data_IF_497501081258
#
_entry.id   IF_497501081258
#
_cell.length_a   1.000
_cell.length_b   1.000
_cell.length_c   1.000
_cell.angle_alpha   90.00
_cell.angle_beta   90.00
_cell.angle_gamma   90.00
#
_symmetry.space_group_name_H-M   'P 1'
#
loop_
_entity.id
_entity.type
_entity.pdbx_description
1 polymer ?
#
# COMPACT_ATOMS: atom_id res chain seq x y z
N UNK A 1 -7.70 -6.42 1.61
CA UNK A 1 -7.38 -4.93 0.97
C UNK A 1 -8.59 -4.14 1.64
N UNK A 2 -8.79 -2.68 2.10
CA UNK A 2 -9.96 -2.07 2.18
C UNK A 2 -10.13 -0.85 1.10
N UNK A 3 -10.96 -0.16 1.12
CA UNK A 3 -11.21 1.14 0.69
C UNK A 3 -10.06 1.97 0.08
N UNK A 4 -8.63 2.22 0.75
CA UNK A 4 -8.07 3.03 0.76
C UNK A 4 -7.85 3.00 -0.74
N UNK A 5 -7.17 2.42 -1.74
CA UNK A 5 -7.68 2.64 -2.90
C UNK A 5 -8.24 3.43 -3.60
N UNK A 6 -9.47 3.49 -3.16
CA UNK A 6 -10.82 4.17 -4.06
C UNK A 6 -10.28 5.49 -3.09
N UNK A 7 -10.62 5.72 -1.85
CA UNK A 7 -10.15 6.91 -1.18
C UNK A 7 -9.01 7.55 -1.72
N UNK A 8 -7.82 7.18 -1.67
CA UNK A 8 -6.76 7.43 -2.42
C UNK A 8 -6.68 8.29 -4.26
N UNK A 9 -7.09 7.97 -5.05
CA UNK A 9 -7.68 8.33 -5.99
C UNK A 9 -8.76 9.20 -6.13
N UNK A 10 -10.04 9.18 -5.15
CA UNK A 10 -10.52 10.05 -4.77
C UNK A 10 -10.16 11.42 -4.38
N UNK A 11 -9.36 11.25 -3.27
CA UNK A 11 -8.77 12.30 -2.86
C UNK A 11 -7.73 13.28 -3.94
N UNK A 12 -7.42 12.67 -4.79
CA UNK A 12 -6.05 13.38 -5.72
C UNK A 12 -7.34 13.16 -7.23
N UNK A 13 -9.08 13.75 -7.39
CA UNK A 13 -9.92 13.73 -7.94
C UNK A 13 -9.58 12.81 -9.15
N UNK A 14 -9.11 11.70 -9.29
CA UNK A 14 -8.76 11.13 -10.34
C UNK A 14 -9.77 10.23 -10.34
N UNK A 15 -10.87 9.97 -9.68
CA UNK A 15 -12.31 9.38 -9.67
C UNK A 15 -12.95 9.79 -8.85
N UNK A 16 -14.48 10.18 -9.28
CA UNK A 16 -15.62 10.58 -8.67
C UNK A 16 -16.79 9.35 -8.29
N UNK A 17 -16.30 8.56 -8.57
CA UNK A 17 -16.96 7.17 -7.99
C UNK A 17 -15.99 5.85 -8.02
N UNK A 18 -16.57 4.86 -6.98
CA UNK A 18 -15.57 3.44 -7.12
C UNK A 18 -15.68 2.50 -8.28
N UNK A 19 -17.10 3.09 -8.66
CA UNK A 19 -16.87 1.78 -10.00
C UNK A 19 -16.31 2.16 -11.27
N UNK A 20 -15.60 3.36 -10.73
CA UNK A 20 -14.41 3.41 -12.05
C UNK A 20 -12.97 2.78 -11.75
N UNK A 21 -13.06 2.43 -10.54
CA UNK A 21 -11.70 1.79 -9.99
C UNK A 21 -11.76 -0.07 -9.99
N UNK A 22 -13.42 -0.31 -10.14
CA UNK A 22 -13.61 -1.74 -10.00
C UNK A 22 -13.61 -1.80 -12.03
N UNK A 23 -14.47 -1.16 -12.27
CA UNK A 23 -14.07 -1.04 -14.34
C UNK A 23 -12.75 -1.08 -14.75
N UNK A 24 -11.70 -0.59 -13.92
CA UNK A 24 -10.25 -0.48 -14.16
C UNK A 24 -9.47 -2.11 -14.47
N UNK A 25 -10.00 -2.29 -12.94
CA UNK A 25 -9.32 -3.47 -12.58
C UNK A 25 -10.09 -4.94 -13.22
N UNK A 26 -11.41 -5.10 -13.00
CA UNK A 26 -11.58 -6.64 -13.56
C UNK A 26 -12.54 -6.56 -14.68
N UNK A 27 -12.75 -4.98 -15.25
CA UNK A 27 -13.77 -5.34 -16.78
C UNK A 27 -12.41 -5.12 -17.56
N UNK A 28 -12.23 -3.65 -17.71
CA UNK A 28 -10.84 -3.03 -18.74
C UNK A 28 -9.63 -3.51 -19.03
N UNK A 29 -9.41 -4.21 -17.42
CA UNK A 29 -7.83 -4.64 -17.08
C UNK A 29 -6.73 -3.63 -17.39
N UNK A 30 -7.28 -2.49 -17.39
CA UNK A 30 -6.15 -1.45 -17.59
C UNK A 30 -5.38 -1.53 -16.21
N UNK A 31 -6.03 -1.86 -14.77
CA UNK A 31 -5.41 -1.81 -13.74
C UNK A 31 -5.09 -3.48 -13.28
N UNK A 32 -3.86 -3.77 -12.29
CA UNK A 32 -4.02 -4.95 -12.15
C UNK A 32 -3.78 -5.07 -10.38
N UNK A 33 -4.91 -6.21 -9.56
CA UNK A 33 -4.32 -6.04 -8.11
C UNK A 33 -3.47 -7.30 -8.29
N UNK A 34 -2.12 -6.68 -7.49
CA UNK A 34 -1.16 -7.11 -7.94
C UNK A 34 -0.30 -7.77 -6.34
N UNK A 35 0.39 -8.92 -6.25
CA UNK A 35 1.17 -8.94 -4.67
C UNK A 35 2.68 -7.83 -5.04
N UNK A 36 3.23 -6.70 -4.11
CA UNK A 36 3.54 -6.13 -4.54
C UNK A 36 5.12 -6.03 -3.67
N UNK A 37 5.93 -5.04 -3.48
CA UNK A 37 6.80 -5.14 -2.10
C UNK A 37 5.98 -4.71 -0.79
N UNK A 38 7.12 -5.34 0.59
CA UNK A 38 6.80 -5.10 1.67
C UNK A 38 5.74 -6.54 1.95
N UNK A 39 5.30 -7.24 1.10
CA UNK A 39 3.98 -8.24 0.72
C UNK A 39 2.99 -7.58 1.30
N UNK A 40 2.84 -6.32 0.36
CA UNK A 40 1.43 -5.61 0.28
C UNK A 40 0.95 -5.76 -0.96
N UNK A 41 -0.18 -5.87 -0.82
CA UNK A 41 -1.43 -5.44 -2.01
C UNK A 41 -0.96 -4.66 -3.14
N UNK A 42 -0.71 -3.94 -4.02
CA UNK A 42 -0.65 -2.73 -5.43
C UNK A 42 -1.46 -2.77 -5.84
N UNK A 43 -2.01 -1.77 -6.70
CA UNK A 43 -3.10 -1.18 -7.56
C UNK A 43 -2.22 -0.66 -8.27
N UNK A 44 -1.64 -1.02 -9.47
CA UNK A 44 -0.83 -0.66 -10.82
C UNK A 44 -1.37 -0.64 -12.15
N UNK A 45 -0.72 -0.42 -12.72
CA UNK A 45 -0.94 0.09 -14.51
C UNK A 45 -1.11 -1.78 -14.86
N UNK A 46 -1.65 -2.15 -15.82
CA UNK A 46 -1.65 -3.50 -16.45
C UNK A 46 -0.05 -4.01 -16.90
N UNK A 47 0.49 -2.90 -17.61
CA UNK A 47 1.96 -3.03 -17.79
C UNK A 47 2.38 -3.15 -16.72
N UNK A 48 3.03 -2.70 -15.80
CA UNK A 48 3.70 -2.81 -14.33
C UNK A 48 2.91 -3.86 -13.72
N UNK A 49 2.49 -4.52 -13.93
CA UNK A 49 1.71 -5.37 -12.97
C UNK A 49 2.99 -6.61 -12.93
N UNK A 50 3.95 -6.98 -13.82
CA UNK A 50 5.10 -7.80 -14.08
C UNK A 50 6.14 -7.93 -13.36
N UNK A 51 6.59 -6.56 -13.59
CA UNK A 51 7.68 -5.83 -12.41
C UNK A 51 7.02 -6.02 -11.09
N UNK A 52 5.65 -5.46 -10.43
CA UNK A 52 5.59 -5.09 -9.34
C UNK A 52 5.67 -6.76 -8.94
N UNK A 53 5.21 -7.97 -9.58
CA UNK A 53 5.15 -8.87 -8.88
C UNK A 53 6.65 -9.56 -8.82
N UNK A 54 7.77 -8.78 -9.50
CA UNK A 54 8.81 -9.42 -8.70
C UNK A 54 9.05 -9.31 -7.56
N UNK A 55 8.64 -8.41 -6.76
CA UNK A 55 8.71 -8.16 -5.66
C UNK A 55 8.76 -9.50 -4.81
N UNK A 56 7.58 -9.56 -5.08
CA UNK A 56 6.37 -10.23 -4.42
C UNK A 56 7.21 -11.79 -4.34
N UNK A 57 8.11 -12.43 -5.65
CA UNK A 57 8.41 -12.97 -5.95
C UNK A 57 9.89 -13.63 -5.36
N UNK A 58 10.55 -12.63 -4.76
CA UNK A 58 11.72 -12.33 -4.08
C UNK A 58 11.85 -12.66 -2.47
N UNK A 59 10.33 -12.07 -2.57
CA UNK A 59 10.09 -12.15 -0.85
C UNK A 59 9.27 -13.41 -0.32
N UNK A 60 8.61 -13.87 -1.38
CA UNK A 60 7.88 -15.78 -1.22
C UNK A 60 8.81 -16.49 -1.11
N UNK A 61 9.93 -16.62 -2.19
CA UNK A 61 10.87 -17.95 -2.34
C UNK A 61 11.92 -17.42 -0.54
N UNK A 62 11.65 -16.75 -0.48
CA UNK A 62 12.73 -16.40 1.06
C UNK A 62 11.76 -16.49 2.01
N UNK A 63 10.71 -17.00 2.15
CA UNK A 63 9.31 -17.24 3.08
C UNK A 63 9.37 -18.38 3.16
N UNK A 64 9.47 -19.25 1.85
CA UNK A 64 8.83 -20.57 1.18
C UNK A 64 10.16 -21.29 2.29
N UNK A 65 11.52 -21.14 1.62
CA UNK A 65 12.44 -21.59 1.91
C UNK A 65 12.45 -21.84 3.57
N UNK A 66 12.36 -20.36 4.11
CA UNK A 66 12.33 -20.67 5.69
C UNK A 66 11.25 -21.82 6.08
N UNK A 67 10.30 -21.79 5.93
CA UNK A 67 8.72 -22.14 6.34
C UNK A 67 9.30 -23.73 6.24
N UNK A 68 9.73 -23.93 4.94
CA UNK A 68 10.46 -25.76 4.56
C UNK A 68 11.48 -26.25 5.44
N UNK A 69 12.39 -25.59 5.81
CA UNK A 69 13.31 -26.13 6.71
C UNK A 69 12.75 -26.13 8.11
N UNK A 70 11.47 -25.11 8.38
CA UNK A 70 11.16 -25.20 9.99
C UNK A 70 9.60 -26.27 10.00
N UNK A 71 8.93 -26.48 9.07
CA UNK A 71 8.33 -27.76 9.06
C UNK A 71 8.52 -28.64 8.45
N UNK A 72 9.87 -29.28 7.76
CA UNK A 72 10.09 -30.10 7.25
C UNK A 72 9.44 -30.75 5.69
N UNK A 73 9.21 -29.58 5.11
CA UNK A 73 8.42 -29.59 3.58
C UNK A 73 9.46 -29.71 2.72
N UNK A 74 9.23 -31.03 1.85
CA UNK A 74 9.75 -31.29 0.45
C UNK A 74 9.58 -30.37 -0.82
N UNK A 75 10.13 -30.74 -1.55
CA UNK A 75 9.88 -30.03 -3.13
C UNK A 75 8.61 -30.63 -3.62
N UNK A 76 8.90 -31.99 -3.22
CA UNK A 76 7.48 -32.58 -3.03
C UNK A 76 5.60 -32.22 -3.01
N UNK A 77 6.48 -31.68 -1.56
CA UNK A 77 4.67 -31.25 -1.17
C UNK A 77 4.31 -29.87 -1.34
N UNK A 78 5.28 -29.18 -1.90
CA UNK A 78 5.22 -28.03 -2.58
C UNK A 78 4.88 -28.40 -4.34
N UNK A 79 5.35 -29.00 -4.80
CA UNK A 79 4.66 -29.75 -6.15
C UNK A 79 3.29 -29.92 -6.11
N UNK A 80 3.13 -31.08 -5.39
CA UNK A 80 1.96 -31.87 -5.44
C UNK A 80 1.02 -30.57 -5.17
N UNK A 81 1.18 -29.90 -3.55
CA UNK A 81 -0.14 -29.18 -3.02
C UNK A 81 0.05 -28.00 -4.51
N UNK A 82 0.56 -27.40 -5.41
CA UNK A 82 0.16 -26.57 -6.50
C UNK A 82 -0.50 -27.06 -7.32
N UNK A 83 -0.41 -28.73 -7.84
CA UNK A 83 -1.28 -29.52 -8.77
C UNK A 83 -2.53 -29.66 -8.21
N UNK A 84 -2.41 -29.89 -6.67
CA UNK A 84 -3.50 -29.87 -6.20
C UNK A 84 -4.56 -28.74 -6.34
N UNK A 85 -3.87 -27.54 -6.18
CA UNK A 85 -4.94 -26.01 -6.38
C UNK A 85 -5.14 -25.83 -7.52
N UNK A 86 -4.35 -26.23 -9.21
CA UNK A 86 -4.75 -26.21 -10.07
C UNK A 86 -5.69 -26.79 -10.29
N UNK A 87 -5.63 -28.13 -10.23
CA UNK A 87 -6.65 -29.10 -10.58
C UNK A 87 -8.22 -28.21 -9.59
N UNK A 88 -7.87 -27.79 -8.71
CA UNK A 88 -9.14 -27.61 -7.59
C UNK A 88 -9.93 -26.35 -8.80
N UNK A 89 -8.73 -25.46 -9.29
CA UNK A 89 -8.72 -23.90 -9.82
C UNK A 89 -9.25 -24.16 -11.17
N UNK A 90 -9.18 -25.34 -11.88
CA UNK A 90 -9.74 -25.94 -13.01
C UNK A 90 -11.39 -24.83 -13.36
N UNK A 91 -12.21 -24.51 -12.15
CA UNK A 91 -13.12 -23.99 -12.26
C UNK A 91 -12.61 -22.32 -11.02
N UNK A 92 -12.63 -20.98 -11.66
CA UNK A 92 -13.11 -20.13 -10.43
C UNK A 92 -13.48 -20.45 -9.10
N UNK A 93 -12.62 -20.32 -7.64
CA UNK A 93 -13.56 -20.60 -6.48
C UNK A 93 -13.53 -19.73 -5.42
N UNK A 94 -13.98 -19.53 -4.17
CA UNK A 94 -14.06 -18.65 -3.43
C UNK A 94 -13.19 -19.24 -2.62
N UNK A 95 -12.50 -18.65 -1.36
CA UNK A 95 -11.31 -19.10 -0.26
C UNK A 95 -11.63 -20.42 0.11
N UNK A 96 -13.20 -20.21 0.45
CA UNK A 96 -13.75 -21.69 1.27
C UNK A 96 -14.10 -22.46 0.26
N UNK A 97 -14.72 -22.34 -0.87
CA UNK A 97 -14.55 -23.40 -1.71
C UNK A 97 -13.52 -24.22 -2.24
N UNK A 98 -12.39 -23.33 -2.30
CA UNK A 98 -11.42 -23.92 -2.58
C UNK A 98 -10.46 -24.58 -1.35
N UNK A 99 -10.82 -24.20 0.11
CA UNK A 99 -10.19 -24.90 1.11
C UNK A 99 -10.73 -26.72 0.68
N UNK A 100 -12.39 -26.27 0.73
CA UNK A 100 -13.45 -27.73 0.95
C UNK A 100 -12.66 -28.35 -0.62
N UNK A 101 -12.34 -27.74 -1.73
CA UNK A 101 -12.00 -28.94 -2.68
C UNK A 101 -10.67 -29.49 -2.55
N UNK A 102 -9.88 -29.09 -1.31
CA UNK A 102 -8.53 -29.70 -1.73
C UNK A 102 -8.25 -30.36 -0.71
N UNK A 103 -7.57 -31.83 -1.10
CA UNK A 103 -7.19 -32.73 -0.42
C UNK A 103 -6.35 -32.69 1.18
N UNK A 104 -6.72 -33.21 2.35
CA UNK A 104 -5.98 -33.24 3.41
C UNK A 104 -4.69 -32.71 3.55
N UNK A 105 -3.60 -33.48 3.41
CA UNK A 105 -2.89 -32.79 2.83
C UNK A 105 -2.18 -31.28 2.46
N UNK A 106 -2.70 -31.16 1.35
CA UNK A 106 -2.75 -29.67 0.58
C UNK A 106 -2.96 -28.32 2.33
N UNK A 107 -3.93 -29.44 2.91
CA UNK A 107 -4.49 -28.44 3.99
C UNK A 107 -3.64 -28.52 5.05
N UNK A 108 -2.38 -29.18 5.34
CA UNK A 108 -1.57 -29.08 6.71
C UNK A 108 -1.49 -28.03 7.49
N UNK A 109 -1.61 -28.08 8.69
CA UNK A 109 -1.38 -26.99 9.10
C UNK A 109 0.36 -26.88 9.50
N UNK A 110 0.88 -25.23 9.28
CA UNK A 110 2.10 -24.93 9.45
C UNK A 110 2.68 -24.87 10.85
N UNK A 111 1.93 -24.71 11.76
CA UNK A 111 1.70 -24.45 13.59
C UNK A 111 2.43 -23.37 13.29
N UNK A 112 3.19 -23.10 14.56
CA UNK A 112 3.48 -21.91 14.95
C UNK A 112 4.73 -21.03 13.95
N UNK A 113 5.50 -21.68 13.24
CA UNK A 113 6.37 -21.21 12.07
C UNK A 113 5.02 -20.24 10.84
N UNK A 114 3.92 -21.55 10.69
CA UNK A 114 3.27 -20.24 9.84
C UNK A 114 2.13 -19.82 10.22
N UNK A 115 1.74 -19.70 11.36
CA UNK A 115 1.12 -18.32 12.04
C UNK A 115 2.32 -16.94 11.89
N UNK A 116 3.52 -16.91 12.71
CA UNK A 116 4.26 -16.06 12.87
C UNK A 116 4.84 -15.27 11.48
N UNK A 117 4.47 -16.43 10.38
CA UNK A 117 5.16 -16.04 8.51
C UNK A 117 3.24 -15.81 8.11
N UNK A 118 2.10 -15.67 8.49
CA UNK A 118 1.14 -15.41 8.03
C UNK A 118 0.63 -16.49 7.31
N UNK A 119 0.89 -17.50 7.19
CA UNK A 119 0.91 -18.26 6.12
C UNK A 119 0.34 -19.89 7.24
N UNK A 120 -0.49 -19.61 7.36
CA UNK A 120 -1.19 -20.80 8.63
C UNK A 120 -1.34 -22.45 8.15
N UNK A 121 -1.18 -22.71 6.06
CA UNK A 121 -1.45 -24.26 5.63
C UNK A 121 -0.84 -23.86 4.40
N UNK A 122 -0.18 -25.33 4.01
CA UNK A 122 0.41 -25.60 3.14
C UNK A 122 -0.12 -24.85 1.66
N UNK A 123 -1.00 -25.46 1.67
CA UNK A 123 -1.86 -24.55 0.35
C UNK A 123 -2.04 -22.75 0.44
N UNK A 124 -2.09 -21.93 1.68
CA UNK A 124 -1.84 -20.78 1.65
C UNK A 124 -0.62 -20.13 1.50
N UNK A 125 0.12 -21.33 1.63
CA UNK A 125 1.88 -20.94 1.33
C UNK A 125 1.74 -20.84 -0.10
N UNK A 126 1.38 -22.24 -0.68
CA UNK A 126 1.97 -22.49 -2.23
C UNK A 126 0.95 -21.41 -3.20
N UNK A 127 -0.57 -21.30 -2.81
CA UNK A 127 -1.34 -20.20 -3.38
C UNK A 127 -0.78 -18.45 -3.45
N UNK A 128 -0.14 -18.24 -2.18
CA UNK A 128 0.35 -16.86 -2.25
C UNK A 128 2.03 -16.75 -3.63
N UNK A 129 2.32 -18.07 -3.25
CA UNK A 129 3.66 -18.27 -4.51
C UNK A 129 3.08 -18.28 -5.65
N UNK A 130 2.02 -19.06 -6.19
CA UNK A 130 1.34 -19.14 -7.60
C UNK A 130 0.78 -17.63 -7.84
N UNK A 131 0.13 -16.68 -6.69
CA UNK A 131 -0.39 -15.58 -7.15
C UNK A 131 0.71 -14.43 -7.35
N UNK A 132 2.23 -15.02 -6.21
CA UNK A 132 3.50 -13.75 -6.72
C UNK A 132 3.90 -14.08 -8.21
N UNK A 133 3.73 -15.36 -8.77
CA UNK A 133 4.04 -15.52 -10.13
C UNK A 133 3.35 -15.38 -11.40
N UNK A 134 2.37 -15.08 -10.70
CA UNK A 134 1.23 -14.29 -11.72
C UNK A 134 0.69 -15.49 -12.45
N UNK A 135 0.27 -16.91 -11.99
CA UNK A 135 -0.22 -17.92 -12.52
C UNK A 135 -2.00 -18.13 -11.65
N UNK A 136 -1.80 -17.62 -10.55
CA UNK A 136 -3.32 -17.28 -10.09
C UNK A 136 -3.84 -15.67 -10.07
N UNK A 137 -4.70 -15.41 -10.18
CA UNK A 137 -5.34 -13.79 -9.86
C UNK A 137 -6.68 -14.27 -9.07
N UNK A 138 -6.38 -13.41 -8.37
CA UNK A 138 -7.69 -13.15 -7.32
C UNK A 138 -8.22 -11.97 -7.93
N UNK A 139 -9.61 -11.61 -8.01
CA UNK A 139 -10.97 -10.99 -7.48
C UNK A 139 -11.87 -10.99 -6.79
N UNK A 140 -12.76 -10.37 -6.40
CA UNK A 140 -13.83 -9.97 -5.70
C UNK A 140 -14.93 -10.96 -6.29
N UNK A 141 -15.59 -11.80 -5.04
CA UNK A 141 -16.81 -12.68 -5.65
C UNK A 141 -17.81 -11.57 -6.29
N UNK A 142 -18.30 -10.67 -5.50
CA UNK A 142 -19.28 -9.39 -6.27
C UNK A 142 -18.98 -8.43 -7.43
N UNK A 143 -17.12 -8.50 -7.36
CA UNK A 143 -16.16 -7.24 -8.29
C UNK A 143 -16.32 -6.15 -7.66
N UNK A 144 -16.34 -6.03 -6.10
CA UNK A 144 -16.11 -4.54 -5.61
C UNK A 144 -14.86 -4.80 -4.56
N UNK A 145 -14.14 -3.98 -5.15
CA UNK A 145 -12.09 -4.60 -4.85
C UNK A 145 -12.15 -4.60 -2.68
N UNK A 146 -13.03 -4.01 -2.34
CA UNK A 146 -12.89 -3.70 -0.71
C UNK A 146 -14.03 -4.77 -0.25
N UNK A 147 -14.45 -5.70 -0.63
CA UNK A 147 -15.15 -7.13 -0.32
C UNK A 147 -14.89 -7.57 -0.62
N UNK A 148 -15.01 -8.90 0.55
CA UNK A 148 -14.87 -9.91 0.30
C UNK A 148 -16.49 -10.99 -0.05
N UNK A 149 -16.15 -12.16 -0.06
CA UNK A 149 -15.33 -13.09 -0.19
C UNK A 149 -14.50 -12.85 -1.74
N UNK A 150 -12.84 -13.16 -1.69
CA UNK A 150 -11.97 -13.24 -2.92
C UNK A 150 -12.30 -14.61 -3.66
N UNK A 151 -12.43 -14.63 -5.11
CA UNK A 151 -12.42 -15.80 -5.73
C UNK A 151 -10.73 -15.64 -6.60
N UNK A 152 -10.49 -16.98 -6.25
CA UNK A 152 -8.91 -17.32 -7.21
C UNK A 152 -9.62 -18.08 -8.57
N UNK A 153 -8.36 -17.75 -9.41
CA UNK A 153 -8.54 -18.66 -11.10
C UNK A 153 -7.68 -18.44 -12.00
N UNK A 154 -7.33 -19.69 -11.73
CA UNK A 154 -5.68 -19.62 -13.22
C UNK A 154 -5.80 -18.45 -14.10
N UNK A 155 -4.84 -17.69 -13.97
CA UNK A 155 -4.43 -16.64 -15.29
C UNK A 155 -5.11 -17.40 -16.41
N UNK A 156 -5.47 -17.15 -17.46
CA UNK A 156 -5.37 -17.81 -19.06
C UNK A 156 -4.26 -17.38 -19.53
N UNK A 157 -3.67 -16.06 -19.25
CA UNK A 157 -1.90 -15.37 -19.58
C UNK A 157 -1.56 -14.89 -18.64
N UNK A 158 -0.66 -15.95 -18.08
CA UNK A 158 -0.17 -15.90 -17.22
C UNK A 158 1.06 -15.20 -17.88
N UNK A 159 1.50 -14.06 -17.33
CA UNK A 159 2.54 -13.38 -17.79
C UNK A 159 4.24 -13.18 -16.86
N UNK A 160 5.10 -13.09 -17.80
CA UNK A 160 6.38 -13.67 -17.75
C UNK A 160 6.59 -12.72 -16.43
N UNK A 161 6.98 -13.11 -14.85
CA UNK A 161 7.78 -11.93 -14.11
C UNK A 161 9.00 -12.13 -14.29
N UNK A 162 9.65 -10.47 -14.87
CA UNK A 162 11.05 -10.34 -14.88
C UNK A 162 11.79 -11.37 -13.41
N UNK A 163 13.07 -11.19 -13.81
CA UNK A 163 13.85 -10.70 -12.51
C UNK A 163 13.92 -10.19 -11.63
N UNK A 164 13.83 -10.09 -10.46
CA UNK A 164 14.06 -8.59 -9.69
C UNK A 164 14.95 -7.81 -9.78
N UNK A 165 16.12 -8.28 -10.24
CA UNK A 165 17.29 -7.21 -11.19
C UNK A 165 16.50 -6.48 -12.41
N UNK A 166 16.31 -6.74 -12.69
CA UNK A 166 15.60 -6.48 -13.76
C UNK A 166 13.96 -5.33 -13.69
N UNK A 167 13.18 -5.96 -12.46
CA UNK A 167 12.00 -5.25 -12.37
C UNK A 167 12.17 -4.00 -11.86
N UNK A 168 13.30 -3.55 -10.87
CA UNK A 168 13.14 -2.49 -9.78
C UNK A 168 14.04 -1.18 -10.76
N UNK A 169 14.79 -1.80 -11.56
CA UNK A 169 15.00 0.03 -12.67
C UNK A 169 14.02 0.01 -13.35
N UNK A 170 13.29 -0.56 -14.03
CA UNK A 170 11.92 -0.27 -14.94
C UNK A 170 10.99 0.49 -13.76
N UNK A 171 10.64 0.24 -12.83
CA UNK A 171 9.97 1.12 -12.34
C UNK A 171 10.30 2.37 -11.11
N UNK A 172 11.52 2.03 -11.59
CA UNK A 172 12.71 3.54 -10.77
C UNK A 172 12.24 4.41 -11.07
N UNK A 173 12.28 4.99 -12.42
CA UNK A 173 11.92 6.02 -12.98
C UNK A 173 10.44 6.77 -12.98
N UNK A 174 9.83 6.22 -13.28
CA UNK A 174 7.77 6.03 -13.05
C UNK A 174 8.07 6.61 -11.53
N UNK A 175 8.17 5.52 -10.78
CA UNK A 175 8.03 6.08 -9.03
C UNK A 175 8.56 7.29 -8.67
N UNK A 176 10.04 8.20 -9.18
CA UNK A 176 10.55 8.88 -8.90
C UNK A 176 9.60 9.92 -9.40
N UNK A 177 9.35 9.87 -10.64
CA UNK A 177 8.50 10.96 -11.42
C UNK A 177 7.24 10.92 -10.30
N UNK A 178 7.02 10.30 -10.27
CA UNK A 178 5.47 10.65 -9.07
C UNK A 178 5.77 11.06 -7.69
N UNK A 179 7.26 10.92 -7.27
CA UNK A 179 7.36 11.33 -5.61
C UNK A 179 8.21 12.22 -5.41
N UNK A 180 8.82 12.39 -6.98
CA UNK A 180 9.94 13.96 -6.55
C UNK A 180 9.89 15.02 -6.16
N UNK A 181 10.67 15.47 -5.44
CA UNK A 181 11.51 15.48 -4.69
C UNK A 181 11.56 14.45 -3.49
N UNK A 182 12.73 13.01 -3.80
CA UNK A 182 12.96 11.86 -2.84
C UNK A 182 14.38 11.79 -2.48
N UNK A 183 14.89 10.65 -1.35
CA UNK A 183 16.06 10.46 -0.83
C UNK A 183 15.84 8.90 -1.50
N UNK A 184 17.24 8.81 -1.59
CA UNK A 184 17.71 7.23 -1.59
C UNK A 184 17.22 6.48 -1.07
N UNK A 185 17.29 6.36 0.42
CA UNK A 185 16.13 6.27 1.50
C UNK A 185 14.92 5.88 1.37
N UNK A 186 14.25 7.06 1.36
CA UNK A 186 12.97 7.05 0.96
C UNK A 186 12.57 5.90 0.01
N UNK A 187 13.02 5.91 -1.23
CA UNK A 187 13.15 5.04 -2.77
C UNK A 187 13.10 3.37 -1.72
N UNK A 188 14.76 3.21 -1.47
CA UNK A 188 15.12 1.63 -0.97
C UNK A 188 13.31 1.40 0.53
N UNK A 189 12.78 2.62 1.18
CA UNK A 189 12.09 2.17 2.34
C UNK A 189 10.42 1.81 1.39
N UNK A 190 10.47 2.57 0.82
CA UNK A 190 9.06 2.12 -0.09
C UNK A 190 8.94 1.05 -1.17
N UNK A 191 10.41 0.91 -1.44
CA UNK A 191 10.06 -0.97 -2.05
C UNK A 191 10.59 -1.96 -1.06
N UNK A 192 11.19 -1.61 0.43
CA UNK A 192 11.56 -2.97 0.94
C UNK A 192 12.83 -3.30 0.72
N UNK A 193 13.68 -2.60 -0.08
CA UNK A 193 14.92 -3.25 -0.59
C UNK A 193 16.22 -2.71 -0.24
N UNK A 194 17.69 -3.35 -0.33
CA UNK A 194 18.53 -2.66 0.88
C UNK A 194 19.08 -1.39 -0.29
N UNK A 195 19.60 -0.32 0.64
CA UNK A 195 20.12 0.78 0.03
C UNK A 195 20.75 0.74 -1.09
N UNK A 196 21.93 -0.14 -1.15
CA UNK A 196 23.14 -0.61 -2.34
C UNK A 196 22.21 -0.26 -3.48
N UNK A 197 21.03 -1.26 -3.46
CA UNK A 197 20.28 -2.03 -4.22
C UNK A 197 19.24 -0.75 -4.78
N UNK A 198 18.90 0.31 -4.44
CA UNK A 198 18.45 1.05 -4.78
C UNK A 198 19.08 1.97 -5.06
N UNK A 199 20.12 2.30 -4.63
CA UNK A 199 21.62 3.36 -5.19
C UNK A 199 21.82 2.48 -6.87
N UNK A 200 22.08 1.51 -7.11
CA UNK A 200 22.18 0.44 -8.53
C UNK A 200 20.69 -0.11 -9.14
N UNK A 201 19.61 0.84 -9.12
CA UNK A 201 18.80 0.99 -9.57
C UNK A 201 18.31 2.47 -10.24
N UNK A 202 18.96 3.09 -9.25
CA UNK A 202 18.77 4.79 -9.59
C UNK A 202 19.75 5.22 -10.66
N UNK A 203 21.28 4.29 -10.22
CA UNK A 203 22.26 4.73 -10.99
C UNK A 203 22.01 5.31 -12.91
N UNK A 204 20.71 4.45 -13.47
CA UNK A 204 21.16 4.06 -15.01
C UNK A 204 20.57 5.43 -15.22
N UNK A 205 19.10 6.03 -14.79
CA UNK A 205 17.97 7.19 -14.87
C UNK A 205 19.04 8.62 -14.88
N UNK A 206 18.70 9.38 -15.71
CA UNK A 206 19.47 10.78 -15.79
C UNK A 206 18.52 11.66 -14.46
N UNK A 207 18.59 11.55 -13.47
CA UNK A 207 18.66 12.38 -11.81
C UNK A 207 19.28 13.39 -11.88
N UNK A 208 19.14 14.38 -11.14
CA UNK A 208 19.90 15.31 -10.54
C UNK A 208 19.49 15.42 -8.93
N UNK A 209 20.38 15.51 -8.21
CA UNK A 209 20.40 16.34 -6.82
C UNK A 209 19.63 17.33 -6.56
N UNK A 210 19.20 17.51 -5.92
CA UNK A 210 18.74 18.79 -5.31
C UNK A 210 19.06 18.91 -3.72
N UNK A 211 18.98 19.96 -2.54
CA UNK A 211 18.94 20.14 -1.29
C UNK A 211 17.77 20.86 -1.23
N UNK A 212 17.33 20.24 -0.28
CA UNK A 212 15.58 21.17 0.28
C UNK A 212 16.28 21.73 1.60
N UNK A 213 15.80 22.68 1.54
CA UNK A 213 15.47 23.72 3.30
C UNK A 213 14.36 22.79 3.83
N UNK A 214 14.81 22.46 4.99
CA UNK A 214 14.75 22.18 6.13
C UNK A 214 14.76 20.06 6.25
N UNK A 215 15.68 19.73 5.11
CA UNK A 215 15.67 18.48 4.81
C UNK A 215 17.21 17.95 4.89
N UNK A 216 17.62 16.75 5.29
CA UNK A 216 18.86 16.02 5.80
C UNK A 216 18.96 15.52 4.28
N UNK A 217 20.43 15.94 4.15
CA UNK A 217 20.84 14.89 2.82
C UNK A 217 20.24 15.19 1.63
N UNK A 218 20.93 14.40 0.38
CA UNK A 218 20.52 14.49 -1.16
C UNK A 218 19.36 14.12 -1.52
N UNK A 219 18.16 14.91 -2.27
CA UNK A 219 17.00 14.45 -2.84
C UNK A 219 17.26 14.22 -4.49
N UNK A 220 16.50 13.17 -4.52
CA UNK A 220 16.46 13.08 -6.30
C UNK A 220 15.33 13.55 -7.29
N UNK A 221 15.35 14.23 -8.25
CA UNK A 221 14.44 14.46 -9.52
C UNK A 221 15.28 14.51 -10.51
N UNK A 222 14.11 14.07 -11.09
CA UNK A 222 14.31 14.00 -12.79
C UNK A 222 15.11 15.04 -13.50
N UNK A 223 15.53 14.73 -14.68
CA UNK A 223 16.48 15.81 -15.29
C UNK A 223 15.61 16.96 -15.80
N UNK A 224 14.19 16.86 -16.13
CA UNK A 224 13.35 17.54 -16.59
C UNK A 224 12.43 18.36 -15.13
N UNK A 225 12.69 17.82 -14.02
CA UNK A 225 11.83 18.70 -13.10
C UNK A 225 12.11 20.07 -13.32
N UNK A 226 10.65 20.31 -12.80
CA UNK A 226 10.68 21.91 -12.71
C UNK A 226 10.07 21.77 -11.47
N UNK A 227 10.60 23.27 -10.29
CA UNK A 227 9.79 23.15 -9.13
C UNK A 227 8.14 23.78 -9.48
N UNK A 228 6.92 23.12 -8.73
CA UNK A 228 6.36 23.31 -8.88
C UNK A 228 5.61 25.29 -8.58
N UNK A 229 5.03 25.68 -9.58
CA UNK A 229 4.54 27.30 -8.68
C UNK A 229 3.78 26.70 -7.58
N UNK A 230 4.07 27.69 -6.35
CA UNK A 230 2.78 27.59 -5.34
C UNK A 230 1.55 28.53 -6.23
N UNK A 231 0.76 27.62 -6.11
CA UNK A 231 -0.96 28.40 -5.75
C UNK A 231 -1.05 28.96 -4.69
N UNK A 232 -1.40 30.53 -4.83
CA UNK A 232 -2.13 31.09 -3.34
C UNK A 232 -3.43 30.31 -2.72
N UNK A 233 -4.13 29.11 -3.38
CA UNK A 233 -4.99 28.50 -3.02
C UNK A 233 -4.76 27.34 -1.56
N UNK A 234 -5.75 27.76 -0.82
CA UNK A 234 -5.59 26.76 0.27
C UNK A 234 -5.48 25.06 -0.43
N UNK A 235 -4.83 24.62 -0.21
CA UNK A 235 -4.66 23.09 -0.94
C UNK A 235 -4.79 21.64 0.14
N UNK A 236 -6.44 21.38 0.36
CA UNK A 236 -6.47 20.45 0.91
C UNK A 236 -6.42 18.87 0.43
N UNK A 237 -5.93 17.87 0.98
CA UNK A 237 -5.56 16.78 0.88
C UNK A 237 -6.16 15.65 1.79
N UNK A 238 -7.13 15.16 2.28
CA UNK A 238 -7.23 13.82 2.55
C UNK A 238 -7.07 12.65 2.82
N UNK A 239 -5.74 12.31 3.11
CA UNK A 239 -5.00 11.21 2.64
C UNK A 239 -5.38 9.67 3.47
N UNK A 240 -6.08 8.73 3.04
CA UNK A 240 -6.00 7.33 3.76
C UNK A 240 -4.89 6.73 4.45
N UNK A 241 -4.93 6.18 5.25
CA UNK A 241 -4.14 5.26 5.59
C UNK A 241 -3.44 4.32 4.60
N UNK A 242 -2.08 4.18 4.30
CA UNK A 242 -1.19 3.54 3.40
C UNK A 242 -1.33 4.27 2.33
N UNK A 243 -1.69 5.84 2.11
CA UNK A 243 -1.77 6.42 0.79
C UNK A 243 -0.08 6.29 0.01
N UNK A 244 0.07 5.98 -1.34
CA UNK A 244 2.00 6.29 -1.64
C UNK A 244 1.94 7.36 -1.14
N UNK A 245 1.89 8.58 -1.01
CA UNK A 245 2.83 9.62 -0.76
C UNK A 245 3.52 9.64 0.47
N UNK A 246 2.72 8.70 1.71
CA UNK A 246 2.80 8.80 3.02
C UNK A 246 3.39 7.49 3.01
N UNK A 247 3.18 6.56 2.46
CA UNK A 247 3.91 5.13 2.58
C UNK A 247 5.37 4.82 2.04
N UNK A 248 5.81 6.07 1.08
CA UNK A 248 6.98 6.34 0.94
C UNK A 248 7.79 7.24 1.98
N UNK A 249 7.34 7.95 2.90
CA UNK A 249 7.51 8.41 3.57
C UNK A 249 7.65 8.17 4.88
N UNK A 250 8.23 7.39 5.76
CA UNK A 250 7.75 6.34 7.01
C UNK A 250 8.09 7.62 8.23
N UNK A 251 8.84 8.12 7.90
CA UNK A 251 9.12 9.14 9.17
C UNK A 251 8.33 10.88 8.68
N UNK A 252 7.56 10.76 7.74
CA UNK A 252 7.31 11.70 7.18
C UNK A 252 8.06 13.07 6.80
N UNK A 253 9.05 12.35 6.58
CA UNK A 253 10.07 13.57 5.97
C UNK A 253 9.46 14.56 5.11
N UNK A 254 9.96 15.67 5.22
CA UNK A 254 9.20 16.79 3.74
C UNK A 254 7.93 16.95 3.99
N UNK A 255 7.00 16.46 5.07
CA UNK A 255 5.55 16.67 4.98
C UNK A 255 5.76 17.27 6.16
N UNK A 256 6.30 17.37 7.31
CA UNK A 256 6.06 17.86 9.02
C UNK A 256 7.06 17.74 9.82
N UNK A 257 7.32 18.51 11.14
CA UNK A 257 8.06 18.11 12.22
C UNK A 257 8.34 16.31 12.63
N UNK A 258 9.30 15.89 13.06
CA UNK A 258 9.55 15.13 13.81
C UNK A 258 8.31 14.55 15.07
N UNK A 259 7.70 15.96 15.91
CA UNK A 259 6.81 15.89 16.69
C UNK A 259 5.26 15.53 16.22
N UNK A 260 4.84 16.30 14.85
CA UNK A 260 4.10 15.91 13.98
C UNK A 260 3.48 14.47 13.94
N UNK A 261 5.26 14.33 12.84
CA UNK A 261 5.19 12.85 12.51
C UNK A 261 4.60 11.73 14.08
N UNK A 262 5.27 11.80 15.12
CA UNK A 262 5.13 11.24 16.30
C UNK A 262 3.43 11.19 16.31
N UNK A 263 2.86 11.89 16.67
CA UNK A 263 1.42 12.54 16.80
C UNK A 263 0.62 11.64 15.37
N UNK A 264 0.82 11.88 14.47
CA UNK A 264 0.10 10.65 13.35
C UNK A 264 0.42 9.50 13.13
N UNK A 265 0.86 8.98 14.19
CA UNK A 265 1.09 7.56 14.63
C UNK A 265 -0.08 6.73 15.44
N UNK A 266 -0.36 5.86 14.73
CA UNK A 266 -1.55 4.95 15.61
C UNK A 266 -0.62 4.09 16.52
N UNK A 267 -1.65 3.77 17.55
CA UNK A 267 -1.10 2.62 18.71
C UNK A 267 -0.36 1.44 17.86
N UNK A 268 -0.83 1.20 17.19
CA UNK A 268 0.21 0.24 16.31
C UNK A 268 1.56 0.66 15.67
N UNK A 269 1.87 1.58 15.92
CA UNK A 269 3.02 2.43 15.17
C UNK A 269 2.78 2.44 13.43
N UNK A 270 1.65 2.29 13.42
CA UNK A 270 1.22 2.99 11.63
C UNK A 270 0.68 4.01 11.59
N UNK A 271 1.07 4.99 10.38
CA UNK A 271 0.70 6.08 10.17
C UNK A 271 -1.06 6.08 9.96
N UNK A 272 -1.86 7.28 10.68
CA UNK A 272 -2.83 7.45 10.56
C UNK A 272 -3.23 7.85 9.11
N UNK A 273 -4.55 7.93 8.84
CA UNK A 273 -5.08 8.63 7.84
C UNK A 273 -4.62 10.66 8.06
N UNK A 274 -4.20 11.10 7.21
CA UNK A 274 -3.57 12.52 7.44
C UNK A 274 -4.67 13.39 6.74
N UNK A 275 -4.84 14.67 6.89
CA UNK A 275 -5.22 15.96 7.16
C UNK A 275 -3.47 16.66 6.32
N UNK A 276 -3.37 16.88 5.27
CA UNK A 276 -2.62 18.28 4.73
C UNK A 276 -3.21 18.88 4.38
N UNK A 277 -2.44 20.50 4.47
CA UNK A 277 -3.17 21.44 3.81
C UNK A 277 -1.75 22.38 3.36
N UNK A 278 -1.53 22.70 2.19
CA UNK A 278 -0.60 23.02 1.32
C UNK A 278 1.00 22.12 1.48
N UNK A 279 0.35 20.47 1.07
CA UNK A 279 1.73 19.89 1.40
C UNK A 279 1.91 19.51 2.89
N UNK A 280 1.73 20.12 3.92
CA UNK A 280 2.04 19.82 5.32
C UNK A 280 0.97 18.97 5.93
N UNK A 281 1.13 18.23 7.04
CA UNK A 281 0.56 17.53 7.67
C UNK A 281 0.20 18.30 8.82
N UNK A 282 -1.35 18.74 9.09
CA UNK A 282 -2.24 19.81 9.96
C UNK A 282 -2.63 18.60 11.12
N UNK A 283 -2.92 17.61 10.74
CA UNK A 283 -4.06 16.84 11.09
C UNK A 283 -4.37 15.31 10.98
N UNK A 284 -5.45 14.58 11.47
CA UNK A 284 -5.62 13.04 11.13
C UNK A 284 -7.36 13.37 11.30
N UNK A 285 -7.59 12.34 10.23
CA UNK A 285 -9.33 11.98 10.80
C UNK A 285 -9.54 10.70 10.53
N UNK A 286 -10.80 10.48 10.70
CA UNK A 286 -11.61 9.29 10.92
C UNK A 286 -12.71 9.55 10.58
N UNK A 287 -13.01 8.31 10.14
CA UNK A 287 -14.96 8.24 9.48
C UNK A 287 -15.76 7.39 10.75
N UNK A 288 -16.75 8.46 11.39
CA UNK A 288 -17.67 7.94 12.32
C UNK A 288 -19.25 7.26 11.36
N UNK A 289 -18.80 5.90 11.18
CA UNK A 289 -20.22 5.17 11.15
C UNK A 289 -21.54 5.65 11.20
N UNK A 290 -21.59 5.59 12.22
CA UNK A 290 -22.88 5.55 12.59
C UNK A 290 -23.17 7.24 12.45
N UNK A 291 -22.50 8.41 12.23
CA UNK A 291 -23.19 9.60 11.94
C UNK A 291 -22.73 9.98 10.33
N UNK A 292 -22.17 9.09 10.03
CA UNK A 292 -21.91 8.75 8.42
C UNK A 292 -20.91 9.83 7.75
N UNK A 293 -19.98 10.78 9.09
CA UNK A 293 -19.70 12.29 9.18
C UNK A 293 -17.95 11.97 9.17
N UNK A 294 -16.96 12.71 8.25
CA UNK A 294 -15.40 12.95 8.80
C UNK A 294 -15.50 13.60 10.34
N UNK A 295 -14.51 13.15 10.78
CA UNK A 295 -13.87 13.66 12.13
C UNK A 295 -12.61 14.20 11.70
N UNK A 296 -12.60 15.33 11.58
CA UNK A 296 -11.20 15.82 11.71
C UNK A 296 -10.54 15.81 13.06
N UNK A 297 -9.18 15.49 13.39
CA UNK A 297 -8.53 15.78 14.48
C UNK A 297 -7.23 16.45 14.26
N UNK A 298 -7.22 18.07 14.80
CA UNK A 298 -6.25 18.87 14.55
C UNK A 298 -4.67 18.25 15.54
N UNK A 299 -3.77 18.28 14.62
CA UNK A 299 -2.11 18.31 15.36
C UNK A 299 -1.88 19.46 16.06
N UNK A 300 -2.15 20.44 15.23
CA UNK A 300 -1.68 21.98 15.43
C UNK A 300 -3.14 22.73 14.85
N UNK A 301 -2.96 23.97 15.63
CA UNK A 301 -4.13 24.85 15.46
C UNK A 301 -4.65 25.06 14.09
N UNK A 302 -5.86 25.70 13.66
CA UNK A 302 -6.12 25.40 12.18
C UNK A 302 -6.77 27.44 12.24
N UNK A 303 -6.27 27.97 10.75
CA UNK A 303 -6.87 28.87 10.66
C UNK A 303 -8.79 29.00 10.57
N UNK A 304 -9.51 29.83 10.73
CA UNK A 304 -10.66 29.61 9.69
C UNK A 304 -10.63 29.39 9.11
N UNK A 305 -9.82 29.58 8.09
CA UNK A 305 -10.09 29.95 6.26
C UNK A 305 -9.73 27.89 6.27
N UNK A 306 -8.56 27.84 6.81
CA UNK A 306 -8.27 26.81 6.99
C UNK A 306 -9.20 25.66 7.58
N UNK A 307 -10.24 25.65 8.42
CA UNK A 307 -10.96 24.57 8.93
C UNK A 307 -12.15 24.86 7.72
N UNK A 308 -12.62 25.75 7.40
CA UNK A 308 -13.80 26.10 6.31
C UNK A 308 -13.31 25.22 4.98
N UNK A 309 -12.25 25.33 4.75
CA UNK A 309 -11.43 24.34 3.53
C UNK A 309 -11.21 22.51 3.85
N UNK A 310 -10.83 22.41 5.15
CA UNK A 310 -10.79 21.10 5.51
C UNK A 310 -12.31 20.75 5.86
N UNK A 311 -13.22 21.34 6.58
CA UNK A 311 -14.81 21.48 6.44
C UNK A 311 -15.47 20.40 5.23
N UNK A 312 -15.09 21.17 4.19
CA UNK A 312 -15.96 21.48 2.88
C UNK A 312 -15.13 19.83 2.07
N UNK A 313 -13.71 19.95 2.17
CA UNK A 313 -13.41 18.37 1.86
C UNK A 313 -13.59 17.45 2.84
N UNK A 314 -13.97 17.64 3.94
CA UNK A 314 -14.26 16.24 4.90
C UNK A 314 -16.13 16.10 4.45
N UNK A 315 -16.63 17.21 4.18
CA UNK A 315 -17.98 16.82 3.92
C UNK A 315 -17.82 15.84 2.59
N UNK A 316 -17.36 16.44 1.39
CA UNK A 316 -17.01 15.55 0.20
C UNK A 316 -16.82 14.32 0.45
N UNK A 317 -15.71 13.75 1.28
CA UNK A 317 -15.34 12.69 1.00
C UNK A 317 -16.33 12.14 1.74
N UNK A 318 -16.60 12.07 3.00
CA UNK A 318 -17.75 11.37 3.80
C UNK A 318 -19.09 11.22 3.13
N UNK A 319 -19.48 12.18 1.86
CA UNK A 319 -20.24 12.13 0.77
C UNK A 319 -20.41 10.58 0.13
N UNK A 320 -19.03 10.85 -0.84
CA UNK A 320 -17.99 9.62 -1.45
C UNK A 320 -18.18 8.37 -0.69
N UNK A 321 -17.62 8.17 0.98
CA UNK A 321 -17.81 7.31 1.51
C UNK A 321 -19.19 6.97 1.83
N UNK A 322 -20.13 7.55 2.32
CA UNK A 322 -21.63 7.09 2.04
C UNK A 322 -22.24 6.06 1.30
N UNK A 323 -21.75 7.02 0.14
CA UNK A 323 -22.35 6.69 -1.33
C UNK A 323 -21.72 5.14 -1.68
N UNK A 324 -20.39 5.61 -1.45
CA UNK A 324 -19.68 4.50 -2.85
C UNK A 324 -18.97 3.38 -1.81
N UNK A 325 -18.95 3.52 -0.43
CA UNK A 325 -18.12 2.52 0.27
C UNK A 325 -19.38 1.77 1.61
N UNK A 326 -18.52 0.76 1.87
CA UNK A 326 -19.47 0.05 3.24
C UNK A 326 -18.54 0.90 4.20
N UNK A 327 -19.72 1.37 4.92
CA UNK A 327 -18.75 1.83 6.66
C UNK A 327 -18.12 0.46 7.44
N UNK A 328 -18.20 -0.49 7.83
CA UNK A 328 -17.29 -1.60 8.05
C UNK A 328 -16.37 -2.02 7.22
N UNK A 329 -15.70 -1.80 5.87
CA UNK A 329 -15.07 -2.07 5.26
C UNK A 329 -13.91 -1.01 5.19
N UNK A 330 -13.75 0.12 5.90
CA UNK A 330 -13.16 1.09 6.58
C UNK A 330 -12.43 0.53 7.62
N UNK A 331 -11.09 0.56 7.69
CA UNK A 331 -10.10 0.25 8.53
C UNK A 331 -9.92 1.17 9.04
N UNK A 332 -10.50 2.22 9.16
CA UNK A 332 -10.25 3.84 9.24
C UNK A 332 -10.66 4.11 10.80
N UNK A 333 -11.18 3.49 11.80
CA UNK A 333 -11.59 3.68 13.07
C UNK A 333 -10.22 3.25 14.05
N UNK A 334 -9.09 4.65 13.62
CA UNK A 334 -7.61 4.19 14.50
C UNK A 334 -7.59 4.92 15.58
N UNK A 335 -7.26 4.15 16.72
CA UNK A 335 -7.38 5.24 17.96
C UNK A 335 -5.34 5.42 17.79
N UNK A 336 -5.54 6.37 17.63
CA UNK A 336 -4.14 7.22 17.96
C UNK A 336 -3.38 7.27 19.14
N UNK A 337 -1.71 6.86 19.27
CA UNK A 337 -1.06 6.85 20.29
C UNK A 337 -1.56 8.11 21.28
N UNK A 338 -2.08 7.84 22.77
CA UNK A 338 -1.47 9.25 23.55
C UNK A 338 -0.58 10.23 23.22
N UNK A 339 -0.45 11.53 23.14
CA UNK A 339 0.45 12.46 23.34
C UNK A 339 1.63 12.20 24.25
N UNK A 340 2.29 11.31 23.90
CA UNK A 340 3.65 11.38 25.03
C UNK A 340 4.08 12.62 26.13
N UNK A 341 4.17 12.66 27.37
CA UNK A 341 4.60 14.01 28.10
C UNK A 341 5.17 14.18 26.97
N UNK A 342 5.03 15.48 27.24
CA UNK A 342 5.79 16.73 26.46
C UNK A 342 7.20 16.97 27.27
N UNK A 343 8.07 16.25 27.02
CA UNK A 343 9.54 16.70 27.73
C UNK A 343 9.39 18.03 27.38
N UNK A 344 9.63 18.74 29.07
CA UNK A 344 9.97 20.00 29.01
C UNK A 344 10.97 20.50 28.40
N UNK A 345 11.14 20.94 26.85
CA UNK A 345 12.47 21.44 26.96
C UNK A 345 12.20 22.69 27.91
N UNK A 346 13.85 22.79 28.20
CA UNK A 346 13.88 23.67 29.30
C UNK A 346 14.01 24.92 28.41
N UNK A 347 13.04 26.04 28.79
CA UNK A 347 13.37 27.81 28.29
C UNK A 347 14.69 27.57 29.12
N UNK A 348 15.91 27.53 28.34
CA UNK A 348 17.15 28.51 28.68
C UNK A 348 16.76 29.86 28.20
N UNK A 349 16.50 30.77 29.30
CA UNK A 349 16.18 32.37 28.80
C UNK A 349 17.77 32.72 29.32
N UNK A 350 18.80 33.67 28.51
CA UNK A 350 19.89 33.81 28.72
C UNK A 350 21.03 33.03 28.30
#
# INVERSE_FOLDING_TARGET
>A
MGASPAIALFARHAITQRSALDQALFRDRTLALVPGPRGLSWVVSAANAPAVRAFAVAEHAAREARLAAACGLSSRDLLSTRDAIRAALAKPRTSDALRDALPREARRDLGEPGRRAACVTLAGLVLRGMWAVGEVDREPAEGRIDRDPWRYRLDPMPRVVPPAAEAVPKLSLDWIKAHAPVSVRAFAAAFGIANSRAVAALKPHKLRSVSIEGLAGEHLVPEDFAVPEADESIAVDLLPVRDPLVDARPDLAGLCSPDIARSSLTRQGAIAPLILVDGAVLGTWAFDAALSQLRPRPIVPWSPAQSAAIDAHAEALAGFIARELDPPTLHLAVALRAPGPRSASADLEL
#
